data_IF_990214751227
#
_entry.id   IF_990214751227
#
_cell.length_a   1.000
_cell.length_b   1.000
_cell.length_c   1.000
_cell.angle_alpha   90.00
_cell.angle_beta   90.00
_cell.angle_gamma   90.00
#
_symmetry.space_group_name_H-M   'P 1'
#
loop_
_entity.id
_entity.type
_entity.pdbx_description
1 polymer ?
#
# COMPACT_ATOMS: atom_id res chain seq x y z
N UNK A 1 -5.50 16.52 10.22
CA UNK A 1 -6.24 17.05 8.95
C UNK A 1 -6.66 15.81 7.90
N UNK A 2 -8.11 15.20 7.72
CA UNK A 2 -8.48 14.08 7.31
C UNK A 2 -8.95 14.57 5.60
N UNK A 3 -9.07 13.56 4.98
CA UNK A 3 -9.22 13.79 3.45
C UNK A 3 -11.28 14.35 3.70
N UNK A 4 -11.40 14.51 2.60
CA UNK A 4 -12.86 14.61 2.38
C UNK A 4 -13.60 13.57 2.55
N UNK A 5 -14.79 13.47 3.85
CA UNK A 5 -15.33 12.51 4.23
C UNK A 5 -16.11 11.39 2.51
N UNK A 6 -16.39 11.73 1.82
CA UNK A 6 -17.01 11.54 0.55
C UNK A 6 -15.93 10.45 -0.12
N UNK A 7 -14.66 10.72 0.09
CA UNK A 7 -13.60 9.41 -0.89
C UNK A 7 -13.58 8.51 0.45
N UNK A 8 -13.24 8.55 1.77
CA UNK A 8 -13.45 7.35 2.53
C UNK A 8 -14.43 6.99 2.56
N UNK A 9 -15.86 6.86 2.53
CA UNK A 9 -17.09 6.18 1.43
C UNK A 9 -16.93 5.58 0.54
N UNK A 10 -16.60 6.30 -0.54
CA UNK A 10 -16.43 5.59 -1.78
C UNK A 10 -15.66 4.63 -2.24
N UNK A 11 -14.52 4.88 -1.49
CA UNK A 11 -13.14 4.10 -1.44
C UNK A 11 -13.02 3.28 -0.07
N UNK A 12 -14.05 2.86 0.55
CA UNK A 12 -13.88 2.08 1.45
C UNK A 12 -13.34 0.84 1.21
N UNK A 13 -14.36 0.27 0.92
CA UNK A 13 -13.92 -1.43 0.24
C UNK A 13 -12.51 -1.85 -0.50
N UNK A 14 -11.72 -0.48 -1.31
CA UNK A 14 -11.21 -0.20 -2.42
C UNK A 14 -9.94 -0.59 -1.10
N UNK A 15 -8.44 -1.69 -1.89
CA UNK A 15 -6.99 -2.30 -1.85
C UNK A 15 -6.15 -1.04 -2.47
N UNK A 16 -6.78 -0.37 -3.55
CA UNK A 16 -5.98 -0.22 -4.77
C UNK A 16 -6.89 1.06 -5.18
N UNK A 17 -6.37 2.37 -4.63
CA UNK A 17 -7.39 3.63 -5.12
C UNK A 17 -6.55 4.24 -6.38
N UNK A 18 -6.26 3.77 -6.86
CA UNK A 18 -6.14 3.91 -8.51
C UNK A 18 -6.66 3.17 -9.75
N UNK A 19 -6.81 3.58 -11.12
CA UNK A 19 -7.15 2.57 -12.05
C UNK A 19 -5.99 1.36 -12.13
N UNK A 20 -5.54 0.66 -11.00
CA UNK A 20 -4.43 -0.26 -11.10
C UNK A 20 -5.11 -1.55 -10.65
N UNK A 21 -4.89 -2.75 -11.46
CA UNK A 21 -5.61 -4.15 -11.10
C UNK A 21 -4.60 -4.70 -10.05
N UNK A 22 -4.24 -5.84 -9.10
CA UNK A 22 -3.68 -6.49 -8.52
C UNK A 22 -2.34 -6.55 -9.48
N UNK A 23 -2.55 -7.29 -10.80
CA UNK A 23 -1.80 -7.89 -11.13
C UNK A 23 -0.56 -6.76 -12.38
N UNK A 24 -1.31 -5.81 -12.23
CA UNK A 24 -0.37 -4.74 -12.93
C UNK A 24 0.34 -4.13 -11.78
N UNK A 25 0.23 -3.97 -10.47
CA UNK A 25 0.60 -3.82 -9.47
C UNK A 25 2.14 -5.16 -9.10
N UNK A 26 1.65 -6.27 -9.38
CA UNK A 26 2.42 -7.50 -9.33
C UNK A 26 3.12 -7.23 -10.25
N UNK A 27 3.62 -6.39 -11.70
CA UNK A 27 4.10 -6.42 -12.45
C UNK A 27 5.11 -5.07 -12.74
N UNK A 28 4.37 -4.47 -12.25
CA UNK A 28 5.74 -3.26 -11.79
C UNK A 28 6.54 -3.60 -10.97
N UNK A 29 5.99 -4.36 -9.64
CA UNK A 29 7.00 -4.51 -8.73
C UNK A 29 8.60 -5.61 -9.41
N UNK A 30 7.63 -6.79 -10.20
CA UNK A 30 8.62 -7.36 -11.17
C UNK A 30 9.51 -6.76 -12.13
N UNK A 31 9.03 -5.59 -12.76
CA UNK A 31 9.64 -4.80 -13.56
C UNK A 31 10.70 -3.59 -13.21
N UNK A 32 10.37 -3.70 -11.85
CA UNK A 32 11.79 -2.63 -10.73
C UNK A 32 12.85 -4.18 -10.71
N UNK A 33 12.93 -5.03 -10.63
CA UNK A 33 13.40 -6.00 -9.83
C UNK A 33 14.34 -5.42 -8.78
N UNK A 34 12.97 -5.43 -8.08
CA UNK A 34 13.33 -4.97 -6.13
C UNK A 34 14.13 -6.23 -5.55
N UNK A 35 14.78 -6.06 -4.92
CA UNK A 35 16.11 -6.40 -4.25
C UNK A 35 15.72 -6.90 -2.54
N UNK A 36 15.86 -7.65 -2.20
CA UNK A 36 15.76 -7.37 -0.57
C UNK A 36 16.07 -6.93 0.41
N UNK A 37 15.63 -5.80 1.21
CA UNK A 37 16.11 -5.07 1.91
C UNK A 37 16.15 -3.60 1.05
N UNK A 38 15.69 -3.61 -0.12
CA UNK A 38 15.31 -2.18 -0.75
C UNK A 38 14.44 -1.12 0.07
N UNK A 39 14.43 0.02 0.14
CA UNK A 39 14.13 0.79 0.65
C UNK A 39 13.10 1.51 -0.33
N UNK A 40 11.62 1.54 0.16
CA UNK A 40 10.59 2.21 -0.56
C UNK A 40 10.35 3.56 0.23
N UNK A 41 9.89 4.77 -0.21
CA UNK A 41 8.85 5.83 0.27
C UNK A 41 7.86 6.02 -0.88
N UNK A 42 6.45 5.96 0.15
CA UNK A 42 5.54 5.94 -1.12
C UNK A 42 4.83 6.79 0.20
N UNK A 43 4.18 7.96 -1.21
CA UNK A 43 3.24 9.23 -0.66
C UNK A 43 2.24 9.61 -1.17
N UNK A 44 1.47 9.40 -0.10
CA UNK A 44 -0.27 8.87 -1.06
C UNK A 44 0.05 7.45 -1.00
N UNK A 45 0.16 6.73 -0.26
CA UNK A 45 0.20 5.74 -0.24
C UNK A 45 -1.30 4.68 -0.07
N UNK A 46 -2.14 5.42 0.59
CA UNK A 46 -3.42 5.30 0.45
C UNK A 46 -3.82 3.51 1.55
N UNK A 47 -4.32 3.16 1.45
CA UNK A 47 -4.48 1.92 1.92
C UNK A 47 -3.54 0.91 2.04
N UNK A 48 -1.91 0.88 1.43
CA UNK A 48 -0.79 0.13 1.85
C UNK A 48 -0.66 -0.92 0.75
N UNK A 49 -1.52 -1.46 -0.46
CA UNK A 49 -1.58 -2.47 -0.82
C UNK A 49 -0.32 -2.55 -1.53
N UNK A 50 0.61 -1.53 -2.14
CA UNK A 50 1.35 -1.43 -2.67
C UNK A 50 2.83 -1.76 -1.97
N UNK A 51 3.00 -1.05 -0.75
CA UNK A 51 4.28 -1.28 -0.33
C UNK A 51 3.76 -2.95 0.34
N UNK A 52 2.60 -3.14 0.98
CA UNK A 52 2.41 -4.77 1.99
C UNK A 52 2.53 -6.17 0.93
N UNK A 53 2.32 -5.76 -0.31
CA UNK A 53 2.49 -6.94 -1.20
C UNK A 53 3.78 -7.02 -1.46
N UNK A 54 4.78 -5.89 -1.91
CA UNK A 54 6.26 -5.86 -2.69
C UNK A 54 7.40 -6.51 -1.10
N UNK A 55 6.23 -5.79 0.30
CA UNK A 55 7.32 -5.98 1.20
C UNK A 55 7.39 -7.77 1.46
N UNK A 56 6.23 -8.40 1.54
CA UNK A 56 5.71 -9.83 0.95
C UNK A 56 6.37 -10.54 0.20
N UNK A 57 6.49 -10.00 -1.40
CA UNK A 57 7.23 -10.89 -2.20
C UNK A 57 8.15 -10.41 -2.81
N UNK A 58 8.83 -9.17 -2.51
CA UNK A 58 10.19 -9.06 -2.34
C UNK A 58 11.21 -8.55 -1.47
N UNK A 59 10.75 -8.74 -0.22
CA UNK A 59 10.77 -8.14 0.99
C UNK A 59 11.76 -6.69 1.22
N UNK A 60 11.05 -6.31 0.58
CA UNK A 60 11.27 -4.55 0.63
C UNK A 60 11.15 -3.83 1.92
N UNK A 61 11.60 -2.88 2.73
CA UNK A 61 11.44 -2.19 3.84
C UNK A 61 10.46 -0.72 3.24
N UNK A 62 9.37 -0.48 4.20
CA UNK A 62 8.36 0.50 3.23
C UNK A 62 8.20 1.62 3.86
N UNK A 63 8.33 2.67 3.93
CA UNK A 63 7.37 3.64 4.49
C UNK A 63 6.16 4.25 3.76
N UNK A 64 5.05 3.88 4.16
CA UNK A 64 3.71 4.64 3.90
C UNK A 64 3.49 6.25 4.27
N UNK A 65 3.08 6.77 3.60
CA UNK A 65 2.51 8.46 4.09
C UNK A 65 1.34 8.54 3.66
N UNK A 66 -0.16 8.56 4.09
CA UNK A 66 -1.03 8.80 3.99
C UNK A 66 -1.66 10.20 4.59
N UNK A 67 -2.67 10.48 4.10
CA UNK A 67 -3.79 11.73 4.55
C UNK A 67 -4.96 11.45 5.50
N UNK A 68 -5.65 10.10 4.90
CA UNK A 68 -6.73 9.38 5.38
C UNK A 68 -6.85 8.98 6.45
N UNK A 69 -6.58 8.88 7.52
CA UNK A 69 -7.02 8.12 8.62
C UNK A 69 -7.56 6.98 8.56
N UNK A 70 -8.51 6.66 8.02
CA UNK A 70 -9.10 5.51 7.50
C UNK A 70 -7.97 4.71 6.46
N UNK A 71 -7.46 4.98 5.80
CA UNK A 71 -6.77 4.18 4.92
C UNK A 71 -5.34 3.64 5.36
N UNK A 72 -4.70 4.60 6.15
CA UNK A 72 -3.76 4.33 7.32
C UNK A 72 -4.21 3.19 8.47
N UNK A 73 -5.11 3.06 8.68
CA UNK A 73 -5.36 2.14 10.00
C UNK A 73 -5.54 1.20 8.49
N UNK A 74 -6.38 1.11 7.58
CA UNK A 74 -6.52 -0.37 7.16
C UNK A 74 -4.93 -0.79 6.35
N UNK A 75 -4.08 0.21 6.21
CA UNK A 75 -2.66 0.02 5.36
C UNK A 75 -2.20 -1.05 6.83
N UNK A 76 -2.32 -0.55 7.82
CA UNK A 76 -1.71 -1.35 8.99
C UNK A 76 -2.31 -2.39 9.38
N UNK A 77 -3.39 -2.98 9.02
CA UNK A 77 -4.28 -3.63 9.23
C UNK A 77 -3.90 -4.73 8.16
N UNK A 78 -3.48 -4.77 6.61
CA UNK A 78 -3.00 -5.00 5.58
C UNK A 78 -1.76 -5.77 6.04
N UNK A 79 -0.77 -4.93 6.33
CA UNK A 79 0.58 -5.18 6.75
C UNK A 79 0.70 -6.30 7.90
N UNK A 80 -0.33 -6.44 8.97
CA UNK A 80 -0.52 -7.55 9.79
C UNK A 80 -1.39 -8.76 9.57
N UNK A 81 -2.05 -8.55 8.18
CA UNK A 81 -2.64 -9.46 7.43
C UNK A 81 -1.65 -10.36 6.57
N UNK A 82 -0.86 -9.53 5.85
CA UNK A 82 0.27 -10.26 5.31
C UNK A 82 1.40 -10.88 6.03
N UNK A 83 1.64 -10.87 7.48
CA UNK A 83 2.57 -10.25 8.20
C UNK A 83 4.25 -9.80 7.85
N UNK A 84 3.82 -8.55 7.58
CA UNK A 84 4.61 -7.75 6.97
C UNK A 84 5.10 -6.55 7.95
N UNK A 85 4.05 -6.60 9.02
CA UNK A 85 3.66 -5.09 9.50
C UNK A 85 5.75 -4.28 10.66
N UNK A 86 6.59 -5.26 10.52
CA UNK A 86 7.49 -5.10 11.23
C UNK A 86 8.79 -4.12 10.35
#
# INVERSE_FOLDING_TARGET
>A
MDIPRIFNITESARRIHNPFTSEKLATLGAALCLERGTRVLDLGSSSGEMLCAWARDYGVIGTGIDMSQLFTEQAKLRAEELGVAD
#
